data_IF_608362866012
#
_entry.id   IF_608362866012
#
_cell.length_a   1.000
_cell.length_b   1.000
_cell.length_c   1.000
_cell.angle_alpha   90.00
_cell.angle_beta   90.00
_cell.angle_gamma   90.00
#
_symmetry.space_group_name_H-M   'P 1'
#
loop_
_entity.id
_entity.type
_entity.pdbx_description
1 polymer ?
#
# COMPACT_ATOMS: atom_id res chain seq x y z
N UNK A 1 15.79 19.23 11.95
CA UNK A 1 14.91 17.97 11.46
C UNK A 1 13.78 17.94 11.19
N UNK A 2 13.58 16.88 9.92
CA UNK A 2 12.25 17.11 9.48
C UNK A 2 11.41 16.14 10.63
N UNK A 3 10.10 16.70 10.94
CA UNK A 3 9.76 16.00 11.96
C UNK A 3 8.87 15.05 10.83
N UNK A 4 8.65 13.74 11.11
CA UNK A 4 8.46 12.23 10.32
C UNK A 4 6.59 13.02 10.43
N UNK A 5 6.30 12.75 9.03
CA UNK A 5 4.95 13.37 8.97
C UNK A 5 3.70 12.33 9.67
N UNK A 6 2.63 12.84 10.13
CA UNK A 6 2.22 11.38 10.62
C UNK A 6 2.55 10.44 11.12
N UNK A 7 2.88 10.57 12.27
CA UNK A 7 3.44 8.78 12.86
C UNK A 7 1.29 8.24 13.43
N UNK A 8 1.26 6.87 12.81
CA UNK A 8 -0.01 6.07 13.13
C UNK A 8 -0.40 6.23 14.63
N UNK A 9 0.60 6.42 15.60
CA UNK A 9 0.15 6.12 17.09
C UNK A 9 0.12 7.31 17.71
N UNK A 10 0.39 8.51 17.27
CA UNK A 10 0.33 10.21 17.47
C UNK A 10 -0.48 10.91 16.99
N UNK A 11 -0.47 10.68 15.68
CA UNK A 11 -1.41 11.86 14.79
C UNK A 11 -2.76 12.34 14.72
N UNK A 12 -3.38 11.06 14.79
CA UNK A 12 -4.39 11.30 13.77
C UNK A 12 -5.69 10.44 14.91
N UNK A 13 -5.68 10.26 16.23
CA UNK A 13 -6.86 9.52 16.80
C UNK A 13 -7.81 9.43 16.38
N UNK A 14 -8.57 10.62 15.91
CA UNK A 14 -9.70 11.22 15.31
C UNK A 14 -9.64 10.89 13.72
N UNK A 15 -10.65 10.10 13.18
CA UNK A 15 -11.10 10.23 11.53
C UNK A 15 -10.80 11.88 11.18
N UNK A 16 -10.44 11.67 10.08
CA UNK A 16 -10.52 13.14 9.40
C UNK A 16 -11.44 12.85 8.31
N UNK A 17 -11.97 13.62 8.40
CA UNK A 17 -13.50 13.71 7.35
C UNK A 17 -12.96 14.52 6.34
N UNK A 18 -14.26 14.96 5.33
CA UNK A 18 -13.86 15.66 3.70
C UNK A 18 -13.58 17.27 4.30
N UNK A 19 -14.44 17.80 5.17
CA UNK A 19 -14.08 19.09 5.25
C UNK A 19 -13.12 19.97 5.95
N UNK A 20 -13.06 18.59 7.11
CA UNK A 20 -11.24 18.99 7.67
C UNK A 20 -9.70 18.35 6.75
N UNK A 21 -10.29 17.75 5.91
CA UNK A 21 -9.53 17.55 4.95
C UNK A 21 -9.08 18.42 3.88
N UNK A 22 -10.13 18.89 3.48
CA UNK A 22 -10.17 20.24 2.68
C UNK A 22 -9.52 21.68 2.94
N UNK A 23 -10.14 21.57 4.45
CA UNK A 23 -9.68 22.76 5.33
C UNK A 23 -8.00 23.12 5.28
N UNK A 24 -7.74 21.92 5.30
CA UNK A 24 -6.17 21.65 5.29
C UNK A 24 -5.54 21.18 4.05
N UNK A 25 -5.92 22.00 2.76
CA UNK A 25 -5.23 22.08 1.17
C UNK A 25 -5.82 20.57 1.12
N UNK A 26 -6.66 19.81 1.20
CA UNK A 26 -7.16 18.68 0.95
C UNK A 26 -7.55 18.91 -0.56
N UNK A 27 -7.42 17.98 -1.45
CA UNK A 27 -7.58 18.09 -3.26
C UNK A 27 -7.52 19.07 -3.82
N UNK A 28 -6.25 20.19 -3.96
CA UNK A 28 -5.74 21.26 -4.30
C UNK A 28 -4.88 20.85 -5.21
N UNK A 29 -4.33 19.67 -4.82
CA UNK A 29 -3.16 19.22 -5.58
C UNK A 29 -4.28 18.38 -6.95
N UNK A 30 -4.52 17.81 -6.13
CA UNK A 30 -5.57 17.02 -7.73
C UNK A 30 -6.27 17.76 -8.59
N UNK A 31 -6.93 18.70 -8.52
CA UNK A 31 -7.92 20.00 -8.76
C UNK A 31 -6.96 20.66 -9.58
N UNK A 32 -5.54 21.13 -9.20
CA UNK A 32 -4.32 21.50 -9.75
C UNK A 32 -4.23 20.90 -11.21
N UNK A 33 -3.91 19.19 -11.03
CA UNK A 33 -3.27 18.38 -11.77
C UNK A 33 -4.26 18.65 -13.24
N UNK A 34 -5.90 18.05 -13.03
CA UNK A 34 -6.78 17.75 -13.36
C UNK A 34 -7.23 18.94 -14.27
N UNK A 35 -6.87 20.19 -13.69
CA UNK A 35 -6.98 21.74 -14.41
C UNK A 35 -6.13 21.52 -15.15
N UNK A 36 -5.27 21.19 -15.22
CA UNK A 36 -3.91 21.31 -16.55
C UNK A 36 -2.94 23.06 -15.62
N UNK A 37 -3.16 23.30 -14.51
CA UNK A 37 -2.12 24.32 -13.58
C UNK A 37 -1.16 23.15 -13.48
N UNK A 38 -0.94 22.16 -13.04
CA UNK A 38 0.34 21.38 -12.68
C UNK A 38 0.68 20.01 -14.02
N UNK A 39 1.69 20.16 -13.99
CA UNK A 39 2.06 19.28 -15.23
C UNK A 39 2.21 17.84 -14.76
N UNK A 40 1.65 16.89 -15.51
CA UNK A 40 2.06 15.71 -15.14
C UNK A 40 2.96 14.83 -15.35
N UNK A 41 3.66 14.96 -16.85
CA UNK A 41 5.14 14.77 -16.61
C UNK A 41 6.17 15.15 -15.34
N UNK A 42 5.87 16.38 -14.95
CA UNK A 42 6.53 16.61 -13.76
C UNK A 42 6.63 16.07 -12.46
N UNK A 43 5.21 15.72 -12.17
CA UNK A 43 4.72 14.49 -11.13
C UNK A 43 4.91 13.11 -11.53
N UNK A 44 4.98 12.64 -12.49
CA UNK A 44 5.57 11.60 -13.08
C UNK A 44 7.51 11.31 -12.57
N UNK A 45 7.68 12.30 -13.21
CA UNK A 45 9.34 12.45 -12.52
C UNK A 45 9.61 12.76 -11.69
N UNK A 46 8.70 12.79 -10.48
CA UNK A 46 8.69 12.96 -9.16
C UNK A 46 8.31 12.13 -8.09
N UNK A 47 7.56 10.63 -8.76
CA UNK A 47 7.03 9.80 -8.20
C UNK A 47 8.61 8.93 -8.87
N UNK A 48 9.02 9.13 -9.82
CA UNK A 48 10.27 8.03 -10.11
C UNK A 48 11.62 8.48 -9.19
N UNK A 49 11.53 9.97 -8.98
CA UNK A 49 12.92 10.26 -8.10
C UNK A 49 12.29 10.18 -6.42
N UNK A 50 11.17 9.44 -6.06
CA UNK A 50 11.03 9.50 -4.41
C UNK A 50 11.69 8.04 -3.79
N UNK A 51 11.83 7.70 -5.24
CA UNK A 51 12.18 6.11 -4.28
C UNK A 51 10.82 5.33 -3.56
N UNK A 52 10.30 5.65 -3.90
CA UNK A 52 8.74 4.86 -3.72
C UNK A 52 8.74 3.84 -4.16
N UNK A 53 8.53 2.91 -3.53
CA UNK A 53 8.03 1.24 -4.29
C UNK A 53 6.82 0.95 -3.48
N UNK A 54 6.26 -0.09 -4.23
CA UNK A 54 4.83 -1.44 -4.00
C UNK A 54 5.17 -1.31 -2.77
N UNK A 55 4.33 -0.50 -1.60
CA UNK A 55 4.21 -1.07 -0.16
C UNK A 55 3.51 -2.20 0.13
N UNK A 56 3.14 -3.20 -0.89
CA UNK A 56 1.88 -4.14 -0.38
C UNK A 56 2.94 -5.36 -0.55
N UNK A 57 4.07 -5.83 -1.22
CA UNK A 57 5.30 -6.74 -1.25
C UNK A 57 6.02 -7.01 -1.74
N UNK A 58 5.67 -6.55 -3.42
CA UNK A 58 6.36 -6.98 -4.50
C UNK A 58 7.82 -5.72 -4.58
N UNK A 59 7.86 -4.40 -4.09
CA UNK A 59 8.45 -3.76 -4.48
C UNK A 59 8.90 -3.25 -5.43
N UNK A 60 8.21 -3.25 -6.31
CA UNK A 60 8.62 -2.46 -7.88
C UNK A 60 8.49 -1.11 -7.73
N UNK A 61 9.38 0.17 -8.31
CA UNK A 61 8.80 1.10 -7.95
C UNK A 61 8.00 1.60 -8.34
N UNK A 62 7.57 2.54 -7.79
CA UNK A 62 6.45 2.98 -8.62
C UNK A 62 6.07 4.52 -9.52
N UNK A 63 6.85 5.14 -9.59
CA UNK A 63 7.07 5.77 -10.66
C UNK A 63 7.41 5.24 -11.94
N UNK A 64 8.49 4.23 -11.81
CA UNK A 64 8.71 3.72 -12.91
C UNK A 64 6.84 2.60 -13.53
N UNK A 65 6.55 1.90 -12.59
CA UNK A 65 5.47 1.42 -13.14
C UNK A 65 4.47 2.60 -13.24
N UNK A 66 4.24 3.58 -13.17
CA UNK A 66 3.37 4.83 -13.55
C UNK A 66 3.68 5.04 -15.35
N UNK A 67 5.23 4.74 -15.31
CA UNK A 67 5.01 5.04 -16.97
C UNK A 67 5.32 3.93 -17.62
N UNK A 68 5.06 2.95 -17.29
CA UNK A 68 5.17 1.79 -18.21
C UNK A 68 4.01 2.05 -18.54
N UNK A 69 2.90 1.73 -17.43
CA UNK A 69 1.13 1.59 -17.59
C UNK A 69 0.67 3.19 -18.60
N UNK A 70 1.42 4.54 -18.41
CA UNK A 70 0.87 5.10 -19.32
C UNK A 70 1.74 5.22 -20.62
N UNK A 71 2.47 4.87 -20.77
CA UNK A 71 3.22 4.23 -22.06
C UNK A 71 2.16 2.91 -22.82
N UNK A 72 1.68 2.38 -22.66
CA UNK A 72 1.01 1.63 -22.77
C UNK A 72 -0.40 1.63 -23.08
N UNK A 73 -1.05 2.40 -21.97
CA UNK A 73 -2.04 3.39 -21.95
C UNK A 73 -2.57 4.23 -23.69
N UNK A 74 -1.41 4.53 -24.15
CA UNK A 74 -0.96 5.84 -24.99
C UNK A 74 -0.95 4.40 -26.50
N UNK A 75 -0.22 3.49 -26.37
CA UNK A 75 -0.52 2.09 -27.43
C UNK A 75 -1.76 1.94 -27.91
N UNK A 76 -2.44 1.58 -26.54
CA UNK A 76 -3.54 1.14 -26.90
C UNK A 76 -4.68 1.78 -27.98
N UNK A 77 -5.29 1.12 -28.41
CA UNK A 77 -6.69 1.75 -28.93
C UNK A 77 -7.78 1.95 -28.40
N UNK A 78 -8.46 3.11 -28.53
CA UNK A 78 -9.32 3.32 -28.01
C UNK A 78 -10.83 2.52 -27.88
N UNK A 79 -11.29 2.00 -26.72
CA UNK A 79 -12.34 0.99 -26.67
C UNK A 79 -13.30 2.32 -25.76
N UNK A 80 -14.72 1.70 -26.58
CA UNK A 80 -15.81 3.22 -26.41
C UNK A 80 -15.67 2.87 -24.80
N UNK A 81 -15.31 3.94 -24.23
CA UNK A 81 -15.67 4.69 -23.10
C UNK A 81 -16.96 3.92 -22.43
N UNK A 82 -17.24 3.46 -21.74
CA UNK A 82 -18.79 3.81 -20.40
C UNK A 82 -19.11 4.70 -20.41
N UNK A 83 -20.47 5.24 -20.72
CA UNK A 83 -21.41 6.54 -21.36
C UNK A 83 -21.01 7.87 -20.22
N UNK A 84 -20.42 7.18 -19.15
CA UNK A 84 -20.45 7.97 -17.85
C UNK A 84 -19.21 8.13 -17.30
N UNK A 85 -18.02 8.16 -18.44
CA UNK A 85 -16.55 8.42 -17.68
C UNK A 85 -16.28 9.81 -18.69
N UNK A 86 -16.49 10.87 -17.57
CA UNK A 86 -16.19 12.12 -17.99
C UNK A 86 -14.65 12.65 -18.14
N UNK A 87 -14.10 13.52 -17.55
CA UNK A 87 -13.22 14.40 -18.17
C UNK A 87 -11.97 13.62 -17.67
N UNK A 88 -12.02 12.56 -17.37
CA UNK A 88 -10.52 11.37 -17.19
C UNK A 88 -10.34 10.65 -18.41
N UNK A 89 -10.23 10.69 -19.97
CA UNK A 89 -9.91 10.33 -20.97
C UNK A 89 -8.53 9.22 -20.98
N UNK A 90 -8.71 8.18 -21.61
CA UNK A 90 -7.88 6.91 -21.03
C UNK A 90 -8.08 5.59 -21.40
N UNK A 91 -7.49 4.69 -21.59
CA UNK A 91 -7.21 3.45 -22.09
C UNK A 91 -6.90 2.53 -21.08
N UNK A 92 -5.98 3.19 -19.91
CA UNK A 92 -5.89 2.04 -18.80
C UNK A 92 -7.15 2.05 -17.47
N UNK A 93 -7.07 1.37 -16.80
CA UNK A 93 -7.43 0.93 -15.26
C UNK A 93 -6.56 0.91 -14.32
N UNK A 94 -7.31 1.42 -13.25
CA UNK A 94 -6.37 1.34 -11.89
C UNK A 94 -7.59 -0.46 -11.07
N UNK A 95 -6.21 -0.96 -10.62
CA UNK A 95 -7.06 -1.68 -9.41
C UNK A 95 -5.51 -1.37 -8.31
N UNK A 96 -6.97 -1.47 -7.24
CA UNK A 96 -6.24 -0.64 -5.74
C UNK A 96 -6.39 -2.09 -4.69
N UNK A 97 -5.42 -2.51 -4.20
CA UNK A 97 -6.05 -3.96 -3.32
C UNK A 97 -5.78 -3.11 -1.70
N UNK A 98 -6.76 -3.32 -1.20
CA UNK A 98 -6.67 -3.18 0.51
C UNK A 98 -7.15 -4.61 1.20
N UNK A 99 -6.44 -5.63 0.50
CA UNK A 99 -6.98 -6.71 0.71
C UNK A 99 -5.72 -7.45 1.39
N UNK A 100 -5.33 -7.04 2.82
CA UNK A 100 -4.29 -7.47 3.95
C UNK A 100 -4.62 -8.67 3.96
N UNK A 101 -4.05 -9.95 3.20
CA UNK A 101 -4.15 -11.63 3.91
C UNK A 101 -3.34 -11.49 4.49
N UNK A 102 -1.92 -11.33 4.60
CA UNK A 102 -0.67 -11.78 5.31
C UNK A 102 -1.07 -11.62 6.90
N UNK A 103 -0.60 -12.66 7.94
CA UNK A 103 -1.03 -12.47 8.97
C UNK A 103 -0.36 -11.36 9.55
N UNK A 104 -0.84 -10.48 10.47
CA UNK A 104 0.14 -9.45 11.26
C UNK A 104 0.24 -8.51 10.50
N UNK A 105 -0.32 -8.21 9.39
CA UNK A 105 -0.29 -6.78 8.43
C UNK A 105 -1.85 -6.28 8.54
N UNK A 106 -1.60 -4.89 9.16
CA UNK A 106 -2.96 -4.21 9.77
C UNK A 106 -2.88 -2.64 9.50
N UNK A 107 -1.80 -2.56 8.31
CA UNK A 107 -1.28 -1.01 7.94
C UNK A 107 -2.34 -0.27 7.33
N UNK A 108 -3.22 -0.81 6.36
CA UNK A 108 -3.64 -0.27 5.60
C UNK A 108 -5.13 -0.06 6.25
N UNK A 109 -5.78 -1.02 6.80
CA UNK A 109 -6.71 -0.70 7.77
C UNK A 109 -6.67 0.72 8.57
N UNK A 110 -5.48 0.88 9.42
CA UNK A 110 -5.13 2.00 10.35
C UNK A 110 -5.40 3.09 9.54
N UNK A 111 -4.71 3.68 8.31
CA UNK A 111 -4.90 5.43 7.42
C UNK A 111 -6.22 5.09 6.61
N UNK A 112 -6.55 3.70 6.47
CA UNK A 112 -7.86 4.30 5.97
C UNK A 112 -9.23 4.70 6.95
N UNK A 113 -9.11 3.83 8.18
CA UNK A 113 -9.84 4.55 9.48
C UNK A 113 -9.69 5.99 9.88
N UNK A 114 -8.45 6.43 9.71
CA UNK A 114 -8.15 7.60 10.01
C UNK A 114 -8.37 8.66 8.77
N UNK A 115 -7.56 8.51 7.66
CA UNK A 115 -7.67 9.60 6.58
C UNK A 115 -7.82 8.99 5.54
N UNK A 116 -8.91 8.39 5.06
CA UNK A 116 -8.98 7.91 3.56
C UNK A 116 -9.18 9.02 2.48
N UNK A 117 -9.40 10.46 2.55
CA UNK A 117 -8.79 11.25 1.67
C UNK A 117 -8.03 11.47 1.30
N UNK A 118 -6.94 11.26 1.60
CA UNK A 118 -5.26 11.11 1.38
C UNK A 118 -5.02 10.21 0.83
N UNK A 119 -5.48 8.58 1.02
CA UNK A 119 -5.73 7.88 -0.01
C UNK A 119 -6.01 8.61 -1.13
N UNK A 120 -7.57 8.86 -1.68
CA UNK A 120 -8.66 9.19 -2.54
C UNK A 120 -7.78 10.39 -3.30
N UNK A 121 -7.21 10.99 -2.84
CA UNK A 121 -6.70 12.50 -3.28
C UNK A 121 -5.51 11.80 -4.01
N UNK A 122 -4.85 10.66 -3.71
CA UNK A 122 -3.62 9.65 -4.40
C UNK A 122 -4.09 8.94 -5.43
N UNK A 123 -4.96 8.37 -5.36
CA UNK A 123 -5.81 7.88 -6.48
C UNK A 123 -6.29 8.70 -7.61
N UNK A 124 -6.83 9.79 -7.31
CA UNK A 124 -6.91 10.92 -8.27
C UNK A 124 -5.76 11.33 -9.11
N UNK A 125 -4.87 11.70 -8.86
CA UNK A 125 -2.89 11.93 -9.07
C UNK A 125 -3.15 11.01 -10.14
N UNK A 126 -2.86 9.60 -9.09
CA UNK A 126 -2.01 9.09 -10.10
C UNK A 126 -3.20 8.53 -11.58
N UNK A 127 -4.68 8.46 -11.07
CA UNK A 127 -5.39 7.74 -12.32
C UNK A 127 -5.07 9.62 -13.38
N UNK A 128 -5.35 10.68 -13.19
CA UNK A 128 -4.90 11.78 -14.12
C UNK A 128 -3.56 11.55 -14.55
N UNK A 129 -2.21 11.17 -14.16
CA UNK A 129 -1.30 11.22 -14.49
C UNK A 129 -0.81 9.74 -15.60
N UNK A 130 -0.80 8.67 -15.20
CA UNK A 130 -1.32 7.85 -16.07
C UNK A 130 -2.09 7.46 -17.11
N UNK A 131 -3.50 8.09 -16.44
CA UNK A 131 -4.53 7.72 -17.80
C UNK A 131 -5.33 6.94 -17.55
N UNK A 132 -6.16 6.97 -16.00
CA UNK A 132 -6.76 5.78 -15.92
C UNK A 132 -8.11 6.34 -15.99
N UNK A 133 -9.39 6.04 -16.60
CA UNK A 133 -10.69 6.00 -16.64
C UNK A 133 -11.71 5.71 -15.54
N UNK A 134 -11.18 4.45 -15.10
CA UNK A 134 -11.77 3.54 -14.05
C UNK A 134 -10.64 2.98 -12.99
N UNK A 135 -11.22 3.05 -12.07
CA UNK A 135 -10.28 2.41 -10.24
C UNK A 135 -11.68 1.81 -9.83
N UNK A 136 -10.60 0.63 -9.49
CA UNK A 136 -11.68 -0.77 -8.86
C UNK A 136 -10.60 -0.54 -7.46
N UNK A 137 -11.35 -0.95 -6.38
CA UNK A 137 -10.65 -0.78 -4.65
C UNK A 137 -11.31 -2.20 -4.57
N UNK A 138 -10.33 -2.91 -4.25
CA UNK A 138 -10.24 -4.26 -3.97
C UNK A 138 -10.17 -4.43 -2.80
N UNK A 139 -11.22 -4.36 -1.56
CA UNK A 139 -11.17 -4.43 -0.59
C UNK A 139 -11.32 -5.45 0.40
N UNK A 140 -10.93 -6.05 1.56
CA UNK A 140 -10.93 -7.21 1.90
C UNK A 140 -12.18 -7.20 2.96
N UNK A 141 -13.17 -8.48 2.68
CA UNK A 141 -14.67 -8.87 3.03
C UNK A 141 -14.89 -8.68 4.39
N UNK A 142 -13.66 -8.91 4.81
CA UNK A 142 -14.03 -8.72 7.02
C UNK A 142 -14.10 -7.64 7.58
N UNK A 143 -12.98 -6.54 6.77
CA UNK A 143 -13.37 -5.11 6.86
C UNK A 143 -14.79 -4.57 6.67
N UNK A 144 -15.72 -4.87 7.13
CA UNK A 144 -16.79 -4.20 6.98
C UNK A 144 -17.11 -2.44 7.07
N UNK A 145 -16.36 -2.54 8.81
CA UNK A 145 -16.18 -1.06 9.30
C UNK A 145 -15.50 -0.04 8.37
N UNK A 146 -14.39 -0.89 7.51
CA UNK A 146 -13.60 0.34 6.82
C UNK A 146 -14.58 0.37 5.18
N UNK A 147 -15.34 -0.68 5.40
CA UNK A 147 -16.18 -0.46 3.71
C UNK A 147 -16.85 0.22 3.99
N UNK A 148 -17.24 0.78 5.11
CA UNK A 148 -18.28 1.76 5.33
C UNK A 148 -17.61 3.06 4.97
N UNK A 149 -16.40 3.40 5.99
CA UNK A 149 -15.92 4.75 5.99
C UNK A 149 -15.41 5.13 4.34
N UNK A 150 -15.02 4.09 3.73
CA UNK A 150 -14.49 4.40 2.07
C UNK A 150 -16.12 4.76 1.48
N UNK A 151 -16.39 4.18 1.46
CA UNK A 151 -18.38 4.21 0.50
C UNK A 151 -18.43 5.79 1.37
N UNK A 152 -18.65 5.84 2.58
CA UNK A 152 -19.67 7.40 3.00
C UNK A 152 -17.82 8.74 2.39
N UNK A 153 -16.80 8.01 2.06
CA UNK A 153 -15.82 9.42 1.89
C UNK A 153 -15.77 9.19 0.22
N UNK A 154 -16.08 8.06 -0.35
CA UNK A 154 -16.52 8.33 -1.76
C UNK A 154 -17.74 8.93 -1.83
N UNK A 155 -18.75 8.75 -1.31
CA UNK A 155 -20.37 9.31 -1.21
C UNK A 155 -20.26 11.34 -1.00
N UNK A 156 -19.38 11.30 0.10
CA UNK A 156 -19.25 12.86 0.19
C UNK A 156 -18.11 13.57 -1.21
N UNK A 157 -17.58 12.82 -1.17
CA UNK A 157 -16.71 13.45 -2.54
C UNK A 157 -17.19 13.35 -3.80
N UNK A 158 -18.20 12.50 -4.16
CA UNK A 158 -19.01 12.70 -5.29
C UNK A 158 -19.87 14.13 -5.16
N UNK A 159 -20.73 14.21 -3.90
CA UNK A 159 -21.56 15.35 -3.43
C UNK A 159 -21.02 16.38 -3.80
N UNK A 160 -19.42 16.87 -3.34
CA UNK A 160 -18.74 18.13 -3.56
C UNK A 160 -17.12 17.62 -4.07
N UNK A 161 -17.34 17.34 -5.66
CA UNK A 161 -16.35 16.92 -5.90
C UNK A 161 -15.41 17.90 -6.22
N UNK A 162 -13.95 18.07 -5.55
CA UNK A 162 -12.88 19.13 -6.21
C UNK A 162 -12.62 19.16 -7.24
N UNK A 163 -12.84 18.22 -8.57
CA UNK A 163 -12.64 18.55 -9.70
C UNK A 163 -13.30 17.07 -10.34
N UNK A 164 -13.40 17.44 -12.06
CA UNK A 164 -14.56 15.84 -12.63
C UNK A 164 -13.44 14.78 -11.82
N UNK A 165 -13.98 13.68 -11.44
CA UNK A 165 -13.75 12.66 -11.21
C UNK A 165 -13.79 10.98 -12.30
N UNK A 166 -13.10 9.98 -12.08
CA UNK A 166 -12.77 8.55 -12.83
C UNK A 166 -14.22 8.20 -12.24
N UNK A 167 -14.43 7.30 -13.18
CA UNK A 167 -15.29 5.76 -12.72
C UNK A 167 -14.71 5.15 -11.42
N UNK A 168 -14.72 5.58 -9.90
CA UNK A 168 -14.57 4.64 -8.73
C UNK A 168 -15.46 3.57 -8.48
N UNK A 169 -15.29 2.30 -8.31
CA UNK A 169 -16.51 1.03 -7.52
C UNK A 169 -15.55 0.57 -6.54
N UNK A 170 -15.98 0.02 -5.32
CA UNK A 170 -15.30 -0.76 -4.55
C UNK A 170 -15.88 -2.09 -5.01
N UNK A 171 -15.09 -2.91 -4.62
CA UNK A 171 -15.21 -4.39 -4.91
C UNK A 171 -14.99 -5.47 -3.22
N UNK A 172 -15.84 -5.94 -3.69
CA UNK A 172 -15.81 -6.70 -1.83
C UNK A 172 -14.13 -7.68 -2.33
N UNK A 173 -13.29 -8.51 -1.63
CA UNK A 173 -12.40 -9.11 -1.59
C UNK A 173 -13.01 -10.57 -1.17
N UNK A 174 -12.72 -11.90 -1.32
CA UNK A 174 -12.82 -13.18 -1.30
C UNK A 174 -12.83 -13.80 0.05
N UNK A 175 -11.91 -12.85 1.07
CA UNK A 175 -11.35 -13.38 1.83
C UNK A 175 -10.30 -14.21 2.15
N UNK A 176 -9.68 -14.74 1.05
CA UNK A 176 -8.63 -15.85 1.43
C UNK A 176 -7.15 -14.93 0.75
N UNK A 177 -6.31 -15.08 1.47
CA UNK A 177 -5.11 -14.96 0.90
C UNK A 177 -4.36 -14.99 -0.16
N UNK A 178 -4.27 -15.66 -1.36
CA UNK A 178 -4.18 -15.89 -2.59
C UNK A 178 -4.40 -14.70 -3.77
N UNK A 179 -6.12 -14.08 -2.80
CA UNK A 179 -6.88 -13.56 -3.39
C UNK A 179 -6.05 -12.09 -3.68
N UNK A 180 -5.35 -11.59 -2.73
CA UNK A 180 -4.71 -10.64 -2.65
C UNK A 180 -3.42 -10.81 -3.92
N UNK A 181 -3.32 -11.37 -4.25
CA UNK A 181 -2.13 -11.83 -5.33
C UNK A 181 -3.05 -10.77 -6.66
N UNK A 182 -1.45 -10.02 -7.08
CA UNK A 182 -2.29 -9.33 -8.21
C UNK A 182 -2.84 -10.01 -9.18
N UNK A 183 -2.45 -10.52 -10.01
CA UNK A 183 -3.28 -11.42 -10.98
C UNK A 183 -4.57 -12.00 -10.51
N UNK A 184 -4.77 -13.04 -9.30
CA UNK A 184 -5.80 -13.17 -8.94
C UNK A 184 -6.85 -12.08 -8.22
N UNK A 185 -6.47 -11.23 -7.48
CA UNK A 185 -7.37 -10.02 -7.69
C UNK A 185 -7.70 -9.25 -8.52
N UNK A 186 -7.41 -9.32 -9.93
CA UNK A 186 -7.84 -8.78 -11.41
C UNK A 186 -8.96 -10.11 -11.67
N UNK A 187 -8.80 -11.02 -11.61
CA UNK A 187 -9.79 -12.23 -11.79
C UNK A 187 -11.04 -12.19 -10.58
N UNK A 188 -10.30 -11.91 -9.32
CA UNK A 188 -11.81 -11.70 -8.65
C UNK A 188 -12.96 -10.47 -9.07
N UNK A 189 -12.15 -9.50 -9.36
CA UNK A 189 -12.93 -8.24 -9.86
C UNK A 189 -13.83 -8.20 -11.24
N UNK A 190 -13.10 -9.38 -12.20
CA UNK A 190 -13.85 -9.33 -13.16
C UNK A 190 -15.08 -10.52 -12.88
N UNK A 191 -15.20 -11.31 -11.62
CA UNK A 191 -16.23 -11.82 -11.79
C UNK A 191 -15.87 -13.69 -11.88
N UNK A 192 -14.47 -13.39 -12.03
CA UNK A 192 -13.91 -15.12 -11.68
C UNK A 192 -13.71 -15.31 -10.41
N UNK A 193 -13.34 -16.58 -10.84
CA UNK A 193 -12.66 -17.62 -9.41
C UNK A 193 -11.12 -17.07 -9.13
N UNK A 194 -11.32 -16.38 -8.04
CA UNK A 194 -9.49 -16.04 -7.74
C UNK A 194 -8.57 -16.60 -7.89
N UNK A 195 -8.05 -16.88 -8.99
CA UNK A 195 -6.88 -17.68 -9.34
C UNK A 195 -5.57 -17.07 -9.61
N UNK A 196 -4.65 -17.13 -9.95
CA UNK A 196 -3.25 -16.43 -10.48
C UNK A 196 -3.23 -16.57 -11.71
N UNK A 197 -3.33 -15.51 -13.04
CA UNK A 197 -2.94 -15.49 -14.39
C UNK A 197 -1.44 -16.08 -14.65
N UNK A 198 -1.20 -16.56 -15.42
CA UNK A 198 0.16 -16.83 -16.61
C UNK A 198 0.86 -15.61 -16.58
N UNK A 199 2.02 -15.81 -16.36
CA UNK A 199 2.92 -14.76 -17.13
C UNK A 199 3.89 -14.91 -18.00
N UNK A 200 4.09 -14.21 -18.88
CA UNK A 200 3.47 -12.99 -19.76
C UNK A 200 1.65 -13.62 -19.88
N UNK A 201 0.92 -12.36 -20.63
CA UNK A 201 1.40 -11.02 -20.47
C UNK A 201 0.94 -10.38 -18.94
N UNK A 202 1.94 -9.22 -18.70
CA UNK A 202 1.99 -8.79 -17.51
C UNK A 202 0.85 -7.51 -17.61
N UNK A 203 -0.02 -7.65 -16.29
CA UNK A 203 -1.06 -6.58 -16.25
C UNK A 203 -0.92 -5.33 -16.85
N UNK A 204 0.37 -4.56 -16.60
CA UNK A 204 0.65 -3.48 -16.96
C UNK A 204 -0.04 -3.21 -18.79
N UNK A 205 0.21 -4.38 -19.48
CA UNK A 205 -0.22 -4.36 -20.45
C UNK A 205 -1.51 -4.99 -21.18
N UNK A 206 -1.43 -6.25 -20.56
CA UNK A 206 -3.41 -6.90 -20.66
C UNK A 206 -3.53 -6.90 -19.34
N UNK A 207 -4.26 -6.47 -18.83
CA UNK A 207 -4.82 -6.72 -17.10
C UNK A 207 -6.15 -6.62 -17.14
N UNK A 208 -7.06 -5.64 -16.26
CA UNK A 208 -8.34 -6.16 -15.97
C UNK A 208 -9.16 -5.73 -17.45
N UNK A 209 -10.23 -6.14 -17.49
CA UNK A 209 -11.03 -6.09 -18.67
C UNK A 209 -9.93 -6.58 -20.12
N UNK A 210 -9.03 -6.48 -20.18
CA UNK A 210 -8.27 -6.71 -21.31
C UNK A 210 -7.74 -5.21 -21.34
N UNK A 211 -7.32 -4.18 -20.69
CA UNK A 211 -6.60 -3.36 -20.54
C UNK A 211 -5.56 -3.23 -19.66
N UNK A 212 -4.71 -2.21 -20.39
CA UNK A 212 -3.38 -1.74 -19.42
C UNK A 212 -3.92 -1.55 -18.00
N UNK A 213 -3.08 -1.96 -16.99
CA UNK A 213 -3.60 -2.01 -15.50
C UNK A 213 -2.71 -1.62 -14.62
N UNK A 214 -2.83 -0.20 -14.01
CA UNK A 214 -1.82 -0.09 -12.52
C UNK A 214 -2.39 -0.62 -11.53
N UNK A 215 -1.55 -1.59 -11.37
CA UNK A 215 -2.04 -1.98 -9.81
C UNK A 215 -1.28 -1.34 -8.59
N UNK A 216 -2.02 -1.46 -7.46
CA UNK A 216 -1.46 -0.67 -6.54
C UNK A 216 -1.82 -0.70 -5.13
N UNK A 217 -0.72 -1.31 -3.89
CA UNK A 217 -1.66 -1.69 -2.69
C UNK A 217 -2.03 0.42 -2.07
N UNK A 218 -2.75 -0.15 -1.25
CA UNK A 218 -3.50 1.32 -1.15
C UNK A 218 -2.27 2.05 -0.23
N UNK A 219 -1.77 1.20 0.88
CA UNK A 219 -0.55 2.91 1.44
C UNK A 219 0.54 3.07 0.40
N UNK A 220 1.33 2.62 -1.09
CA UNK A 220 2.06 3.27 -1.98
C UNK A 220 0.91 4.73 -2.71
N UNK A 221 -0.70 4.38 -2.39
CA UNK A 221 -1.22 5.45 -3.06
C UNK A 221 -1.41 6.69 -1.98
N UNK A 222 -1.23 6.42 -0.60
CA UNK A 222 -1.53 7.05 0.27
C UNK A 222 -0.35 8.49 0.41
N UNK A 223 0.66 7.94 -0.10
CA UNK A 223 2.50 8.58 -0.06
C UNK A 223 2.19 9.45 -1.21
N UNK A 224 1.76 9.38 -2.15
CA UNK A 224 1.74 10.59 -3.50
C UNK A 224 1.32 11.62 -3.28
N UNK A 225 0.21 12.14 -2.57
CA UNK A 225 0.20 12.98 -2.43
C UNK A 225 1.12 14.08 -1.70
N UNK A 226 1.96 13.68 -0.81
CA UNK A 226 2.56 13.77 -0.06
C UNK A 226 4.54 14.46 -0.70
N UNK A 227 5.00 13.71 -1.59
CA UNK A 227 5.55 13.72 -2.57
C UNK A 227 5.84 14.75 -3.13
N UNK A 228 4.41 14.64 -4.15
CA UNK A 228 3.97 15.87 -4.81
C UNK A 228 4.14 16.67 -4.73
N UNK A 229 3.55 17.60 -3.17
CA UNK A 229 3.46 19.02 -2.35
C UNK A 229 4.80 19.00 -1.64
N UNK A 230 5.54 17.80 -1.44
CA UNK A 230 6.88 17.87 -0.80
C UNK A 230 8.04 18.04 -1.24
N UNK A 231 7.95 17.42 -2.52
CA UNK A 231 8.65 16.69 -3.43
C UNK A 231 9.74 15.30 -3.31
N UNK A 232 10.15 14.80 -3.94
CA UNK A 232 10.36 13.64 -4.49
C UNK A 232 11.87 13.36 -2.73
N UNK A 233 12.80 14.52 -2.87
CA UNK A 233 14.31 14.16 -2.14
C UNK A 233 13.42 14.14 -0.33
N UNK A 234 12.26 15.52 -0.22
CA UNK A 234 11.70 15.11 0.92
C UNK A 234 11.70 13.52 1.48
N UNK A 235 10.44 12.37 0.90
CA UNK A 235 10.68 11.33 1.20
C UNK A 235 11.62 10.27 0.83
N UNK A 236 12.30 10.46 0.25
CA UNK A 236 13.79 9.87 -0.36
C UNK A 236 14.67 9.89 1.53
N UNK A 237 14.88 11.55 1.60
CA UNK A 237 15.80 11.34 2.63
C UNK A 237 15.55 10.71 3.69
N UNK A 238 14.18 9.90 4.32
CA UNK A 238 13.87 9.30 5.37
C UNK A 238 14.91 7.61 5.67
N UNK A 239 15.34 7.43 4.68
CA UNK A 239 15.70 6.35 4.72
C UNK A 239 16.78 6.28 5.35
N UNK A 240 17.60 4.69 6.28
CA UNK A 240 18.50 4.41 7.06
C UNK A 240 19.29 3.38 6.24
N UNK A 241 21.00 3.58 6.62
CA UNK A 241 21.96 2.43 6.29
C UNK A 241 21.72 1.90 4.51
N UNK A 242 21.68 3.41 4.11
CA UNK A 242 21.69 3.89 2.45
C UNK A 242 20.20 3.19 1.86
N UNK A 243 19.07 3.13 2.35
CA UNK A 243 17.79 3.12 1.81
C UNK A 243 16.97 4.01 2.24
N UNK A 244 15.82 4.47 1.27
CA UNK A 244 14.95 5.45 0.56
C UNK A 244 13.61 5.66 1.34
N UNK A 245 13.42 6.49 1.84
CA UNK A 245 11.84 6.54 1.89
C UNK A 245 11.13 6.17 3.74
N UNK A 246 9.89 6.26 4.17
CA UNK A 246 9.07 5.94 4.89
C UNK A 246 8.23 4.35 4.55
N UNK A 247 8.46 3.73 5.61
CA UNK A 247 7.51 2.82 5.24
C UNK A 247 7.05 2.33 6.68
N UNK A 248 5.42 1.66 6.62
CA UNK A 248 5.13 1.15 8.12
C UNK A 248 5.15 0.12 8.37
N UNK A 249 5.47 -0.55 9.49
CA UNK A 249 5.74 -1.55 10.28
C UNK A 249 4.54 -2.18 11.15
N UNK A 250 3.81 -2.86 10.43
CA UNK A 250 2.71 -3.91 11.41
C UNK A 250 3.95 -4.78 12.94
N UNK A 251 3.54 -4.16 13.89
CA UNK A 251 4.58 -4.98 14.61
C UNK A 251 3.79 -5.71 15.75
N UNK A 252 3.77 -6.70 16.21
CA UNK A 252 3.01 -7.80 16.98
C UNK A 252 4.16 -8.45 17.65
N UNK A 253 3.71 -9.25 18.56
CA UNK A 253 4.90 -10.11 19.32
C UNK A 253 4.92 -9.37 20.53
N UNK A 254 6.26 -10.24 21.39
CA UNK A 254 6.35 -9.62 22.48
C UNK A 254 7.01 -8.52 22.48
N UNK A 255 6.76 -7.17 22.14
CA UNK A 255 7.13 -5.92 22.10
C UNK A 255 6.29 -5.05 23.24
N UNK A 256 6.84 -3.78 23.61
CA UNK A 256 5.77 -3.31 24.84
C UNK A 256 4.70 -2.23 24.59
N UNK A 257 5.24 -1.81 22.55
CA UNK A 257 4.24 -0.74 22.54
C UNK A 257 3.82 -1.75 20.95
N UNK A 258 3.04 -2.52 20.49
CA UNK A 258 2.76 -2.82 19.38
C UNK A 258 1.96 -2.40 18.37
N UNK A 259 1.91 -2.31 17.28
CA UNK A 259 1.11 -1.10 16.57
C UNK A 259 1.58 -0.86 15.03
N UNK A 260 0.96 -0.13 14.50
CA UNK A 260 1.69 0.30 13.15
C UNK A 260 2.73 1.30 13.20
N UNK A 261 4.01 1.35 13.05
CA UNK A 261 4.76 2.41 13.40
C UNK A 261 5.51 2.46 11.68
N UNK A 262 5.29 4.03 11.72
CA UNK A 262 5.65 4.58 10.31
C UNK A 262 7.17 5.37 11.00
N UNK A 263 8.56 4.78 10.17
CA UNK A 263 9.74 4.46 10.61
C UNK A 263 10.41 4.91 9.37
N UNK A 264 11.71 4.82 8.91
CA UNK A 264 12.55 4.93 8.11
C UNK A 264 13.03 3.60 7.45
N UNK A 265 12.54 3.38 5.89
CA UNK A 265 13.08 2.28 5.34
C UNK A 265 14.43 1.63 5.70
N UNK A 266 14.64 0.43 5.49
CA UNK A 266 15.77 0.33 5.95
C UNK A 266 16.19 0.22 7.55
N UNK A 267 15.24 0.57 8.82
CA UNK A 267 15.55 0.48 9.88
C UNK A 267 15.71 -1.02 10.25
N UNK A 268 16.59 -1.27 11.59
CA UNK A 268 17.11 -2.87 11.96
C UNK A 268 15.37 -3.21 12.88
N UNK A 269 15.20 -4.19 13.24
CA UNK A 269 14.48 -4.86 14.02
C UNK A 269 14.63 -4.45 15.45
N UNK A 270 16.30 -4.37 15.32
CA UNK A 270 16.37 -3.71 16.92
C UNK A 270 16.15 -2.40 17.22
N UNK A 271 16.63 -1.54 16.15
CA UNK A 271 15.85 0.08 15.82
C UNK A 271 14.46 -0.08 16.19
N UNK A 272 13.97 -0.68 15.37
CA UNK A 272 12.35 -0.90 15.44
C UNK A 272 11.95 -1.26 16.71
N UNK A 273 12.25 -1.86 17.52
CA UNK A 273 11.92 -2.32 18.81
C UNK A 273 12.37 -1.27 19.93
N UNK A 274 13.96 -0.71 19.95
CA UNK A 274 13.91 0.13 21.19
C UNK A 274 13.34 1.41 20.91
N UNK A 275 13.40 2.06 19.42
CA UNK A 275 13.00 3.30 18.97
C UNK A 275 11.30 3.42 18.61
N UNK A 276 10.38 2.73 18.57
CA UNK A 276 9.00 3.01 18.39
C UNK A 276 8.73 2.31 18.89
N UNK A 277 8.76 0.65 19.80
CA UNK A 277 7.93 0.07 20.42
C UNK A 277 8.61 -0.07 21.89
N UNK A 278 9.07 0.68 22.21
CA UNK A 278 9.24 1.02 23.59
C UNK A 278 10.06 -0.17 24.58
N UNK A 279 10.72 -0.92 23.43
CA UNK A 279 11.92 -1.90 24.01
C UNK A 279 10.56 -3.54 23.61
N UNK A 280 11.62 -4.18 24.26
CA UNK A 280 10.98 -5.68 24.55
C UNK A 280 9.80 -4.81 25.72
N UNK A 281 8.76 -6.31 26.21
CA UNK A 281 7.93 -6.31 26.73
C UNK A 281 8.28 -6.59 28.20
N UNK A 282 7.76 -6.75 29.06
CA UNK A 282 9.14 -7.05 30.18
C UNK A 282 8.69 -8.12 30.62
N UNK A 283 10.07 -8.70 31.03
CA UNK A 283 10.83 -10.61 31.66
C UNK A 283 10.77 -10.72 29.74
N UNK A 284 10.89 -10.19 28.75
CA UNK A 284 11.30 -10.97 27.38
C UNK A 284 12.42 -10.25 26.85
N UNK A 285 13.26 -10.95 26.30
CA UNK A 285 14.12 -10.74 25.15
C UNK A 285 13.83 -11.27 24.02
N UNK A 286 14.62 -10.64 23.04
CA UNK A 286 14.77 -11.00 21.81
C UNK A 286 15.15 -11.93 21.45
N UNK A 287 14.38 -13.22 20.93
CA UNK A 287 14.94 -14.48 20.41
C UNK A 287 14.87 -14.80 19.14
N UNK A 288 13.64 -14.34 18.21
CA UNK A 288 13.30 -14.32 16.92
C UNK A 288 12.98 -13.86 16.54
N UNK A 289 12.61 -12.79 15.15
CA UNK A 289 11.30 -12.37 14.76
C UNK A 289 11.17 -13.14 12.72
N UNK A 290 9.99 -12.57 12.53
CA UNK A 290 9.32 -13.13 11.16
C UNK A 290 9.33 -11.33 10.70
N UNK A 291 10.32 -11.31 9.57
CA UNK A 291 10.53 -9.82 9.54
C UNK A 291 9.75 -9.20 8.66
N UNK A 292 8.89 -10.17 7.54
CA UNK A 292 7.68 -9.85 6.39
C UNK A 292 5.98 -10.80 6.62
N UNK A 293 6.24 -10.84 7.74
CA UNK A 293 5.03 -11.97 8.22
C UNK A 293 5.02 -13.07 8.28
N UNK A 294 3.61 -14.02 8.33
CA UNK A 294 3.83 -15.21 8.47
C UNK A 294 4.75 -15.78 6.99
N UNK A 295 4.66 -15.51 5.83
CA UNK A 295 5.34 -15.79 4.61
C UNK A 295 6.56 -15.22 4.51
N UNK A 296 7.08 -14.36 5.18
CA UNK A 296 8.47 -13.36 5.33
C UNK A 296 9.53 -14.55 5.48
N UNK A 297 9.33 -15.48 6.07
CA UNK A 297 10.73 -16.22 7.07
C UNK A 297 10.87 -15.91 8.12
N UNK A 298 11.83 -16.45 8.94
CA UNK A 298 11.72 -15.86 10.63
C UNK A 298 13.76 -16.20 10.41
N UNK A 299 14.02 -15.04 11.13
CA UNK A 299 15.61 -14.95 11.61
C UNK A 299 15.87 -14.79 13.02
N UNK A 300 16.90 -15.02 13.75
CA UNK A 300 17.66 -15.05 14.63
C UNK A 300 17.57 -13.99 15.67
N UNK A 301 17.66 -13.88 16.88
CA UNK A 301 18.33 -12.28 17.71
C UNK A 301 19.34 -11.80 16.90
N UNK A 302 20.44 -12.86 16.55
CA UNK A 302 21.66 -12.35 16.44
C UNK A 302 21.86 -11.99 14.77
N UNK A 303 20.84 -11.94 14.07
CA UNK A 303 20.31 -11.12 12.93
C UNK A 303 19.38 -9.53 13.25
N UNK A 304 19.56 -9.29 14.11
CA UNK A 304 18.76 -8.00 14.51
C UNK A 304 19.33 -6.83 13.90
N UNK A 305 20.50 -6.99 13.27
CA UNK A 305 20.84 -5.83 12.71
C UNK A 305 20.73 -5.64 11.84
N UNK A 306 20.18 -6.65 10.45
CA UNK A 306 20.25 -6.93 8.98
C UNK A 306 18.78 -5.20 8.70
N UNK A 307 19.02 -4.63 7.53
CA UNK A 307 18.01 -3.78 7.47
C UNK A 307 16.93 -3.75 6.84
N UNK A 308 15.60 -3.50 7.16
CA UNK A 308 14.43 -4.12 6.85
C UNK A 308 14.17 -2.96 5.72
N UNK A 309 14.22 -3.66 4.72
CA UNK A 309 13.62 -3.33 3.14
C UNK A 309 13.60 -4.41 2.44
N UNK A 310 13.42 -4.05 0.83
CA UNK A 310 13.09 -4.59 -0.44
C UNK A 310 14.64 -5.27 -0.73
N UNK A 311 15.34 -6.08 -1.11
CA UNK A 311 16.46 -6.70 -1.28
C UNK A 311 17.27 -7.00 -0.53
N UNK A 312 17.05 -6.34 0.99
CA UNK A 312 17.97 -7.19 1.92
C UNK A 312 18.04 -8.33 2.66
N UNK A 313 16.74 -8.66 2.79
CA UNK A 313 16.65 -10.13 3.20
C UNK A 313 16.55 -11.27 2.24
N UNK A 314 17.11 -11.77 1.52
CA UNK A 314 16.96 -12.46 0.89
C UNK A 314 17.93 -13.52 0.92
N UNK A 315 19.48 -12.38 0.88
CA UNK A 315 20.35 -13.24 1.37
C UNK A 315 19.93 -14.19 2.96
N UNK A 316 19.32 -14.21 3.58
CA UNK A 316 18.84 -14.80 4.44
C UNK A 316 17.62 -16.21 4.55
N UNK A 317 17.33 -15.62 3.37
CA UNK A 317 15.76 -16.42 2.71
C UNK A 317 14.54 -16.00 3.05
N UNK A 318 14.59 -14.51 3.62
CA UNK A 318 14.23 -13.96 4.26
C UNK A 318 13.26 -12.74 3.21
N UNK A 319 12.01 -11.98 2.77
CA UNK A 319 12.08 -11.01 2.33
C UNK A 319 10.75 -10.21 3.47
N UNK A 320 10.67 -8.95 3.18
CA UNK A 320 10.52 -7.76 4.01
C UNK A 320 8.39 -7.93 3.85
N UNK A 321 8.21 -8.65 2.34
CA UNK A 321 6.78 -8.31 2.16
C UNK A 321 6.02 -6.95 2.35
N UNK A 322 4.57 -7.22 2.96
CA UNK A 322 4.11 -5.75 3.93
C UNK A 322 4.41 -5.48 4.77
N UNK A 323 5.64 -5.77 5.28
CA UNK A 323 6.14 -5.31 6.35
C UNK A 323 5.59 -5.28 7.81
N UNK A 324 4.93 -6.26 8.01
CA UNK A 324 3.96 -6.79 9.35
C UNK A 324 5.74 -8.07 9.78
N UNK A 325 5.99 -7.15 10.89
CA UNK A 325 6.80 -7.88 11.89
C UNK A 325 6.63 -7.99 13.22
N UNK A 326 6.80 -9.67 13.44
CA UNK A 326 6.34 -10.38 14.35
C UNK A 326 7.17 -10.78 14.81
N UNK A 327 7.60 -10.29 16.34
CA UNK A 327 9.03 -10.10 17.49
C UNK A 327 8.67 -11.58 18.72
N UNK A 328 8.99 -12.72 18.03
CA UNK A 328 9.27 -13.71 19.79
C UNK A 328 10.29 -13.54 20.48
N UNK A 329 9.80 -13.73 21.70
CA UNK A 329 10.61 -13.72 22.69
C UNK A 329 11.30 -14.93 23.42
N UNK A 330 11.64 -15.46 24.28
CA UNK A 330 12.63 -16.83 24.77
C UNK A 330 12.30 -18.07 25.35
N UNK A 331 10.68 -17.37 25.57
CA UNK A 331 9.31 -17.92 26.33
C UNK A 331 8.82 -18.64 24.84
N UNK A 332 8.49 -18.08 23.82
CA UNK A 332 8.38 -18.45 22.57
C UNK A 332 8.94 -19.35 21.57
N UNK A 333 8.60 -21.10 21.11
CA UNK A 333 9.79 -21.66 20.58
C UNK A 333 9.33 -21.35 18.83
N UNK A 334 10.09 -20.95 18.09
CA UNK A 334 10.08 -20.76 17.39
C UNK A 334 9.41 -21.68 15.94
N UNK A 335 9.90 -22.98 16.45
CA UNK A 335 9.23 -24.07 15.54
C UNK A 335 7.75 -24.19 15.77
N UNK A 336 7.14 -23.55 17.40
CA UNK A 336 5.69 -23.80 17.81
C UNK A 336 5.14 -22.60 16.85
N UNK A 337 5.88 -21.13 16.28
CA UNK A 337 5.27 -20.14 15.59
C UNK A 337 5.48 -20.70 14.08
N UNK A 338 6.75 -20.90 13.52
CA UNK A 338 6.51 -21.41 11.92
C UNK A 338 5.67 -22.72 11.77
N UNK A 339 5.04 -23.53 12.70
CA UNK A 339 3.69 -24.40 12.86
C UNK A 339 2.52 -23.79 12.76
N UNK A 340 2.26 -22.91 13.44
CA UNK A 340 1.12 -21.71 13.43
C UNK A 340 0.99 -21.16 12.19
N UNK A 341 1.99 -20.50 11.27
CA UNK A 341 2.10 -19.64 9.95
C UNK A 341 2.06 -20.84 9.62
N UNK A 342 2.14 -22.03 9.09
CA UNK A 342 1.72 -22.79 7.99
C UNK A 342 0.62 -23.45 8.45
N UNK A 343 0.03 -23.42 9.33
CA UNK A 343 -1.63 -23.71 9.60
C UNK A 343 -2.28 -22.50 8.71
N UNK A 344 -1.81 -21.59 9.08
CA UNK A 344 -2.51 -20.15 8.71
C UNK A 344 -2.75 -20.62 7.13
N UNK A 345 -1.44 -20.57 6.30
CA UNK A 345 -1.56 -20.98 4.94
C UNK A 345 -2.59 -21.46 4.32
N UNK A 346 -2.25 -23.45 5.03
CA UNK A 346 -3.36 -24.23 4.90
C UNK A 346 -4.83 -24.01 4.76
N UNK A 347 -4.91 -22.70 6.32
CA UNK A 347 -6.82 -22.66 5.85
C UNK A 347 -7.07 -21.59 4.60
N UNK A 348 -6.30 -20.73 4.86
CA UNK A 348 -6.22 -19.84 3.96
C UNK A 348 -6.18 -19.64 2.31
N UNK A 349 -5.28 -20.78 2.49
CA UNK A 349 -5.32 -21.07 0.71
C UNK A 349 -6.83 -21.25 -0.38
N UNK A 350 -6.79 -20.83 -1.13
CA UNK A 350 -7.84 -21.44 -1.82
C UNK A 350 -8.05 -22.40 -2.68
N UNK A 351 -7.81 -23.85 -1.86
CA UNK A 351 -7.88 -25.08 -1.94
C UNK A 351 -8.90 -25.50 -3.44
#
# INVERSE_FOLDING_TARGET
GQSVPVQPDGVSPAHTDLTTYRAHGGYQTAAALVNGEMDAEAVLTAMENSGLRGLGGAGFPAGRKWRIVREQAALAEPQAAPSDTGAFGGTAVMAVNIDEGEPGTFKDRTYLERDPHRFLEGVLIAAQVVGTESVYIYLRDEYHGCRALLQTALDHLRAEPPCPLPHIELRRGAGAYICGEESAMIESIEGKRGEPRMRPPYIAQVGLFGRPTLEHNFETLYWVRDIVERGPDWFASFGRHGRKGLRSFSVSGRVKHPGVKLAPAGITVQELIDEFCGGMADGHQLYAYLPGGASGGILPASLANIPLDFDTLQPYGCFIGSAAVIVLSQHDRARDAALNVMRFFEHESCG
#
